data_IF_096445058054
#
_entry.id   IF_096445058054
#
_cell.length_a   1.000
_cell.length_b   1.000
_cell.length_c   1.000
_cell.angle_alpha   90.00
_cell.angle_beta   90.00
_cell.angle_gamma   90.00
#
_symmetry.space_group_name_H-M   'P 1'
#
loop_
_entity.id
_entity.type
_entity.pdbx_description
1 polymer ?
#
# COMPACT_ATOMS: atom_id res chain seq x y z
N UNK A 1 -14.65 -17.53 9.35
CA UNK A 1 -13.80 -16.51 10.46
C UNK A 1 -12.90 -18.24 10.99
N UNK A 2 -11.51 -17.44 10.40
CA UNK A 2 -10.18 -18.51 10.86
C UNK A 2 -9.73 -17.12 11.97
N UNK A 3 -9.48 -18.26 12.67
CA UNK A 3 -8.59 -18.40 14.39
C UNK A 3 -7.58 -19.04 14.53
N UNK A 4 -6.61 -18.05 14.78
CA UNK A 4 -5.21 -18.99 14.82
C UNK A 4 -4.14 -18.57 16.09
N UNK A 5 -3.60 -19.40 16.66
CA UNK A 5 -2.93 -19.43 17.71
C UNK A 5 -1.48 -18.73 17.87
N UNK A 6 -1.67 -17.77 18.11
CA UNK A 6 0.34 -17.49 18.52
C UNK A 6 0.79 -18.51 19.04
N UNK A 7 1.94 -18.60 18.40
CA UNK A 7 3.29 -20.11 18.05
C UNK A 7 3.72 -19.26 19.92
N UNK A 8 4.75 -19.82 20.77
CA UNK A 8 5.99 -19.20 21.86
C UNK A 8 6.77 -18.38 21.53
N UNK A 9 7.05 -18.47 19.97
CA UNK A 9 8.12 -17.18 19.21
C UNK A 9 7.06 -16.68 18.83
N UNK A 10 6.21 -15.73 19.21
CA UNK A 10 4.98 -15.16 18.53
C UNK A 10 4.71 -14.71 17.56
N UNK A 11 4.75 -16.16 16.69
CA UNK A 11 4.40 -16.11 15.45
C UNK A 11 2.81 -16.45 15.11
N UNK A 12 2.18 -15.65 14.16
CA UNK A 12 1.23 -15.81 13.66
C UNK A 12 0.73 -16.36 11.98
N UNK A 13 0.34 -17.57 12.00
CA UNK A 13 -0.24 -18.09 10.50
C UNK A 13 -0.91 -17.39 10.02
N UNK A 14 -1.08 -16.86 8.74
CA UNK A 14 -1.98 -16.25 8.12
C UNK A 14 -2.63 -17.39 7.22
N UNK A 15 -3.93 -17.54 7.30
CA UNK A 15 -4.68 -18.83 6.67
C UNK A 15 -4.57 -18.60 5.50
N UNK A 16 -4.56 -19.38 4.16
CA UNK A 16 -3.94 -19.70 2.88
C UNK A 16 -5.63 -18.17 2.19
N UNK A 17 -6.74 -18.31 2.35
CA UNK A 17 -7.99 -17.68 2.34
C UNK A 17 -7.56 -15.82 2.09
N UNK A 18 -6.32 -15.94 3.18
CA UNK A 18 -6.28 -14.34 3.72
C UNK A 18 -4.86 -14.21 2.72
N UNK A 19 -4.14 -15.20 2.48
CA UNK A 19 -2.77 -15.03 1.89
C UNK A 19 -3.09 -14.95 0.21
N UNK A 20 -4.21 -15.87 -0.45
CA UNK A 20 -3.90 -15.75 -1.52
C UNK A 20 -5.19 -14.15 -1.60
N UNK A 21 -6.07 -13.53 -0.93
CA UNK A 21 -6.66 -12.26 -1.23
C UNK A 21 -5.73 -11.15 -1.22
N UNK A 22 -4.92 -11.33 -0.07
CA UNK A 22 -4.24 -10.26 -0.57
C UNK A 22 -2.64 -10.30 -1.37
N UNK A 23 -2.58 -11.84 -2.40
CA UNK A 23 -1.57 -11.77 -3.17
C UNK A 23 -0.30 -11.52 -2.34
N UNK A 24 -0.50 -12.38 -0.94
CA UNK A 24 1.05 -12.25 0.17
C UNK A 24 1.82 -14.02 -0.82
N UNK A 25 3.04 -13.55 -1.00
CA UNK A 25 3.97 -14.96 -1.35
C UNK A 25 5.01 -14.74 -0.35
N UNK A 26 6.07 -16.05 -0.41
CA UNK A 26 7.17 -15.73 0.59
C UNK A 26 8.07 -14.97 0.39
N UNK A 27 8.53 -14.21 1.06
CA UNK A 27 9.37 -12.92 1.18
C UNK A 27 8.35 -11.73 1.22
N UNK A 28 7.06 -11.72 0.73
CA UNK A 28 6.17 -10.55 1.29
C UNK A 28 6.55 -10.04 2.81
N UNK A 29 6.72 -8.49 2.66
CA UNK A 29 6.52 -7.47 3.18
C UNK A 29 5.26 -7.26 3.96
N UNK A 30 5.08 -7.25 5.32
CA UNK A 30 3.32 -6.56 5.55
C UNK A 30 3.70 -5.88 6.67
N UNK A 31 3.16 -4.27 6.72
CA UNK A 31 3.22 -3.70 7.66
C UNK A 31 1.92 -4.06 8.89
N UNK A 32 1.74 -3.64 9.83
CA UNK A 32 0.79 -3.52 10.94
C UNK A 32 0.82 -2.46 11.82
N UNK A 33 -1.00 -1.74 11.09
CA UNK A 33 -1.17 -0.79 11.75
C UNK A 33 -2.40 -0.91 12.49
N UNK A 34 -2.06 -0.11 14.49
CA UNK A 34 -3.32 -0.43 14.83
C UNK A 34 -3.85 1.08 14.79
N UNK A 35 -5.42 0.51 14.42
CA UNK A 35 -6.41 1.92 14.43
C UNK A 35 -6.84 2.16 15.65
N UNK A 36 -7.41 3.64 15.57
CA UNK A 36 -7.69 4.27 16.93
C UNK A 36 -8.85 3.29 17.69
N UNK A 37 -9.04 2.84 17.25
CA UNK A 37 -10.39 1.74 17.77
C UNK A 37 -9.26 0.33 18.05
N UNK A 38 -8.33 0.15 18.04
CA UNK A 38 -7.77 -0.83 18.72
C UNK A 38 -7.57 -1.93 17.58
N UNK A 39 -8.31 -1.91 16.60
CA UNK A 39 -7.86 -2.82 15.63
C UNK A 39 -6.84 -2.75 15.15
N UNK A 40 -6.15 -4.30 14.54
CA UNK A 40 -4.92 -3.92 13.83
C UNK A 40 -5.37 -4.68 12.86
N UNK A 41 -4.85 -3.83 11.55
CA UNK A 41 -4.72 -4.15 10.39
C UNK A 41 -3.51 -4.40 9.67
N UNK A 42 -3.37 -5.20 8.45
CA UNK A 42 -2.65 -5.87 8.26
C UNK A 42 -2.46 -5.21 6.70
N UNK A 43 -1.13 -4.45 6.38
CA UNK A 43 -1.24 -4.12 4.84
C UNK A 43 0.03 -5.03 4.02
N UNK A 44 0.01 -5.32 2.95
CA UNK A 44 0.56 -5.80 1.93
C UNK A 44 1.47 -5.09 1.65
N UNK A 45 2.58 -5.08 1.60
CA UNK A 45 4.10 -3.94 1.44
C UNK A 45 4.38 -4.68 -0.09
N UNK A 46 4.19 -5.59 -0.74
CA UNK A 46 4.58 -6.53 -1.50
C UNK A 46 3.69 -5.79 -3.19
N UNK A 47 3.60 -4.45 -3.44
CA UNK A 47 3.28 -3.54 -4.37
C UNK A 47 4.24 -3.49 -5.37
N UNK A 48 4.41 -4.39 -6.41
CA UNK A 48 5.20 -4.56 -7.66
C UNK A 48 5.31 -2.64 -7.96
N UNK A 49 6.21 -1.19 -7.94
CA UNK A 49 5.95 -0.31 -8.18
C UNK A 49 5.49 -0.31 -9.72
N UNK A 50 5.43 -1.16 -10.32
CA UNK A 50 5.21 -1.40 -11.72
C UNK A 50 3.56 -1.46 -11.42
N UNK A 51 2.94 -1.85 -10.76
CA UNK A 51 1.67 -1.86 -10.45
C UNK A 51 1.20 -0.32 -10.05
N UNK A 52 1.89 0.13 -9.41
CA UNK A 52 1.62 1.93 -9.44
C UNK A 52 1.68 2.85 -10.28
N UNK A 53 2.14 1.91 -11.76
CA UNK A 53 1.98 2.76 -12.63
C UNK A 53 0.87 2.72 -13.29
N UNK A 54 0.30 3.97 -13.73
CA UNK A 54 -1.12 4.25 -14.18
C UNK A 54 -1.93 4.71 -12.94
N UNK A 55 -1.61 4.29 -11.21
CA UNK A 55 -2.75 4.33 -10.58
C UNK A 55 -3.96 5.65 -10.34
N UNK A 56 -3.08 6.90 -11.12
CA UNK A 56 -3.30 8.26 -10.68
C UNK A 56 -3.95 8.35 -12.38
N UNK A 57 -4.47 7.67 -13.74
CA UNK A 57 -4.66 7.57 -14.97
C UNK A 57 -6.73 7.84 -14.83
N UNK A 58 -6.49 8.37 -15.57
CA UNK A 58 -8.71 8.84 -15.25
C UNK A 58 -8.39 8.57 -17.06
N UNK A 59 -9.97 7.70 -17.37
CA UNK A 59 -10.49 7.91 -18.34
C UNK A 59 -10.31 9.36 -19.03
N UNK A 60 -9.51 9.94 -20.22
CA UNK A 60 -10.20 11.36 -20.61
C UNK A 60 -9.03 12.16 -20.18
N UNK A 61 -7.83 11.72 -19.15
CA UNK A 61 -6.94 12.81 -18.83
C UNK A 61 -6.13 13.40 -20.19
N UNK A 62 -6.38 14.74 -20.20
CA UNK A 62 -5.08 14.59 -20.97
C UNK A 62 -3.74 15.07 -20.11
N UNK A 63 -2.38 14.21 -21.00
CA UNK A 63 -1.24 13.84 -20.79
C UNK A 63 -0.68 15.53 -20.31
N UNK A 64 -0.43 15.33 -18.98
CA UNK A 64 0.53 16.92 -18.29
C UNK A 64 1.81 16.80 -19.37
N UNK A 65 1.82 18.36 -19.82
CA UNK A 65 3.38 18.49 -20.98
C UNK A 65 4.46 18.62 -19.54
N UNK A 66 5.92 18.59 -20.16
CA UNK A 66 6.53 19.27 -19.11
C UNK A 66 6.63 20.37 -18.38
N UNK A 67 6.38 21.03 -18.65
CA UNK A 67 6.12 22.93 -17.85
C UNK A 67 4.84 23.05 -17.26
N UNK A 68 3.85 21.93 -17.78
CA UNK A 68 3.02 22.20 -16.62
C UNK A 68 3.17 21.02 -15.10
N UNK A 69 4.11 20.46 -15.21
CA UNK A 69 4.47 19.45 -14.18
C UNK A 69 5.72 20.34 -13.38
N UNK A 70 6.67 21.17 -13.96
CA UNK A 70 7.44 22.03 -13.64
C UNK A 70 6.42 23.02 -12.40
N UNK A 71 5.74 23.70 -13.48
CA UNK A 71 4.95 25.01 -12.95
C UNK A 71 3.92 24.48 -11.52
N UNK A 72 3.75 23.29 -11.72
CA UNK A 72 2.77 22.37 -10.10
C UNK A 72 4.24 22.18 -9.06
N UNK A 73 5.59 21.61 -9.72
CA UNK A 73 6.52 21.92 -8.43
C UNK A 73 6.69 22.58 -7.94
N UNK A 74 7.02 23.65 -8.36
CA UNK A 74 7.58 25.42 -8.07
C UNK A 74 6.47 25.94 -7.49
N UNK A 75 5.25 25.58 -7.26
CA UNK A 75 3.79 26.21 -6.52
C UNK A 75 3.45 25.51 -5.28
N UNK A 76 4.13 23.83 -5.34
CA UNK A 76 3.92 23.37 -4.38
C UNK A 76 5.15 22.97 -3.10
N UNK A 77 6.36 23.68 -3.60
CA UNK A 77 7.25 23.98 -2.85
C UNK A 77 7.43 24.86 -1.93
N UNK A 78 6.32 26.04 -2.73
CA UNK A 78 6.09 27.44 -1.91
C UNK A 78 5.02 27.53 -0.61
N UNK A 79 4.32 26.13 -0.82
CA UNK A 79 3.69 26.58 0.19
C UNK A 79 4.29 25.08 1.58
N UNK A 80 5.74 25.08 1.29
CA UNK A 80 6.26 24.21 2.41
C UNK A 80 7.19 25.60 3.37
N UNK A 81 6.98 26.68 2.91
CA UNK A 81 7.68 27.73 3.84
C UNK A 81 6.49 28.55 4.44
#
# INVERSE_FOLDING_TARGET
MASEIITTQGQVTIPKEIRDYLNLETGSKVDFVIDENGIVKLIPLNVPVQSLSGILHRPGMTPATLEEMEAAIRAGSSDWS
#
